data_IF_600750769682
#
_entry.id   IF_600750769682
#
_cell.length_a   1.000
_cell.length_b   1.000
_cell.length_c   1.000
_cell.angle_alpha   90.00
_cell.angle_beta   90.00
_cell.angle_gamma   90.00
#
_symmetry.space_group_name_H-M   'P 1'
#
loop_
_entity.id
_entity.type
_entity.pdbx_description
1 polymer ?
#
# COMPACT_ATOMS: atom_id res chain seq x y z
N UNK A 1 12.67 -19.79 -13.58
CA UNK A 1 12.11 -21.15 -14.02
C UNK A 1 11.42 -22.06 -12.67
N UNK A 2 12.68 -22.55 -11.95
CA UNK A 2 12.72 -23.50 -10.67
C UNK A 2 10.93 -23.01 -10.03
N UNK A 3 11.23 -21.83 -8.85
CA UNK A 3 10.05 -21.34 -8.25
C UNK A 3 9.00 -21.68 -8.88
N UNK A 4 8.43 -20.83 -10.43
CA UNK A 4 7.01 -21.11 -11.05
C UNK A 4 6.78 -22.72 -11.09
N UNK A 5 7.36 -23.52 -12.07
CA UNK A 5 7.20 -24.63 -11.47
C UNK A 5 6.81 -25.45 -10.17
N UNK A 6 7.66 -25.40 -9.46
CA UNK A 6 7.30 -25.99 -7.87
C UNK A 6 5.86 -25.16 -7.35
N UNK A 7 5.98 -23.91 -7.54
CA UNK A 7 3.93 -23.32 -7.12
C UNK A 7 3.22 -23.89 -7.56
N UNK A 8 3.03 -24.37 -9.33
CA UNK A 8 2.23 -24.98 -10.14
C UNK A 8 2.04 -26.26 -9.65
N UNK A 9 2.83 -27.17 -9.09
CA UNK A 9 2.63 -28.44 -8.75
C UNK A 9 2.68 -28.69 -7.57
N UNK A 10 2.51 -27.76 -6.34
CA UNK A 10 2.08 -27.53 -5.04
C UNK A 10 1.03 -27.04 -5.14
N UNK A 11 0.40 -26.15 -5.83
CA UNK A 11 -0.97 -25.87 -6.12
C UNK A 11 -2.03 -26.79 -7.02
N UNK A 12 -1.19 -27.90 -7.74
CA UNK A 12 -2.05 -29.02 -8.74
C UNK A 12 -2.09 -30.10 -7.49
N UNK A 13 -1.33 -30.18 -6.86
CA UNK A 13 -1.11 -31.52 -5.73
C UNK A 13 -2.06 -31.32 -4.59
N UNK A 14 -1.94 -29.97 -4.27
CA UNK A 14 -3.55 -29.64 -2.94
C UNK A 14 -4.58 -30.09 -3.51
N UNK A 15 -4.99 -29.37 -5.13
CA UNK A 15 -6.08 -29.48 -5.72
C UNK A 15 -6.77 -30.88 -5.92
N UNK A 16 -5.61 -31.52 -6.38
CA UNK A 16 -5.86 -32.93 -6.18
C UNK A 16 -5.98 -33.96 -4.99
N UNK A 17 -4.99 -33.88 -4.10
CA UNK A 17 -6.16 -34.27 -2.38
C UNK A 17 -7.33 -33.59 -2.03
N UNK A 18 -7.27 -32.04 -1.70
CA UNK A 18 -8.90 -31.36 -1.17
C UNK A 18 -9.60 -31.65 -2.26
N UNK A 19 -9.80 -31.87 -3.68
CA UNK A 19 -10.95 -31.63 -4.61
C UNK A 19 -11.10 -30.40 -4.26
N UNK A 20 -11.86 -29.89 -5.34
CA UNK A 20 -12.42 -28.49 -5.95
C UNK A 20 -12.72 -27.58 -4.85
N UNK A 21 -13.47 -27.91 -3.77
CA UNK A 21 -14.64 -27.25 -2.75
C UNK A 21 -13.73 -26.60 -2.11
N UNK A 22 -12.74 -27.70 -1.16
CA UNK A 22 -11.99 -27.22 -0.38
C UNK A 22 -10.63 -26.38 -0.80
N UNK A 23 -9.95 -26.85 -1.55
CA UNK A 23 -8.83 -25.54 -2.60
C UNK A 23 -9.69 -24.29 -2.93
N UNK A 24 -10.83 -24.06 -3.28
CA UNK A 24 -11.33 -23.15 -3.66
C UNK A 24 -11.56 -22.15 -2.53
N UNK A 25 -11.85 -22.58 -1.17
CA UNK A 25 -12.27 -21.94 0.22
C UNK A 25 -10.98 -21.56 1.03
N UNK A 26 -10.20 -23.01 0.91
CA UNK A 26 -8.89 -22.95 2.00
C UNK A 26 -7.73 -22.18 1.33
N UNK A 27 -7.83 -22.29 -0.28
CA UNK A 27 -6.43 -21.72 -0.69
C UNK A 27 -6.73 -20.85 -1.62
N UNK A 28 -7.86 -20.93 -2.22
CA UNK A 28 -7.68 -20.10 -3.41
C UNK A 28 -8.89 -17.97 -2.89
N UNK A 29 -9.32 -18.43 -1.71
CA UNK A 29 -10.56 -17.73 -1.23
C UNK A 29 -9.03 -16.49 -0.75
N UNK A 30 -8.32 -17.08 0.49
CA UNK A 30 -7.81 -16.40 1.19
C UNK A 30 -6.84 -15.52 0.07
N UNK A 31 -6.06 -16.48 -0.78
CA UNK A 31 -5.04 -16.22 -1.65
C UNK A 31 -5.40 -14.75 -2.16
N UNK A 32 -7.18 -14.69 -3.25
CA UNK A 32 -7.19 -13.47 -3.71
C UNK A 32 -7.46 -12.35 -2.56
N UNK A 33 -8.04 -12.67 -1.39
CA UNK A 33 -8.40 -11.63 -0.77
C UNK A 33 -6.86 -10.78 -0.13
N UNK A 34 -5.91 -11.87 -0.18
CA UNK A 34 -4.43 -11.49 0.43
C UNK A 34 -3.65 -10.76 -0.58
N UNK A 35 -4.21 -11.11 -1.94
CA UNK A 35 -3.50 -10.06 -3.12
C UNK A 35 -4.37 -9.17 -3.08
N UNK A 36 -5.40 -8.96 -3.14
CA UNK A 36 -6.04 -8.12 -3.46
C UNK A 36 -5.81 -6.67 -2.30
N UNK A 37 -5.50 -7.04 -1.16
CA UNK A 37 -5.15 -6.13 0.13
C UNK A 37 -3.75 -5.84 -0.11
N UNK A 38 -2.76 -6.72 -0.58
CA UNK A 38 -1.63 -6.00 -0.99
C UNK A 38 -1.52 -5.01 -1.84
N UNK A 39 -2.49 -5.64 -3.38
CA UNK A 39 -2.32 -4.98 -3.94
C UNK A 39 -2.87 -3.44 -4.05
N UNK A 40 -4.10 -3.24 -3.48
CA UNK A 40 -4.10 -2.15 -2.97
C UNK A 40 -3.43 -1.51 -2.18
N UNK A 41 -2.68 -1.89 -0.80
CA UNK A 41 -1.65 -1.15 -0.22
C UNK A 41 -0.45 -0.30 -1.16
N UNK A 42 0.39 -1.27 -2.15
CA UNK A 42 1.14 -1.20 -3.36
C UNK A 42 1.19 -0.01 -4.12
N UNK A 43 -0.44 -0.50 -4.28
CA UNK A 43 -0.86 0.58 -5.77
C UNK A 43 -1.36 2.04 -4.96
N UNK A 44 -2.29 2.03 -4.69
CA UNK A 44 -2.87 2.82 -4.08
C UNK A 44 -2.03 3.98 -3.09
N UNK A 45 -1.26 3.57 -2.17
CA UNK A 45 -0.43 4.41 -1.19
C UNK A 45 0.55 4.61 -1.56
N UNK A 46 0.96 4.57 -2.80
CA UNK A 46 2.20 5.13 -3.26
C UNK A 46 1.88 5.63 -5.43
N UNK A 47 0.43 6.04 -5.35
CA UNK A 47 -0.20 6.57 -6.34
C UNK A 47 -0.82 7.69 -5.96
N UNK A 48 -0.78 9.10 -6.13
CA UNK A 48 -1.48 10.39 -5.90
C UNK A 48 -1.61 10.99 -7.44
N UNK A 49 -2.42 12.08 -7.29
CA UNK A 49 -2.89 13.07 -8.71
C UNK A 49 -1.59 14.01 -8.35
N UNK A 50 -1.03 13.65 -7.06
CA UNK A 50 0.17 15.38 -6.86
C UNK A 50 1.21 14.20 -6.61
N UNK A 51 2.13 12.85 -6.59
CA UNK A 51 2.64 12.11 -6.71
C UNK A 51 4.01 12.71 -7.38
N UNK A 52 4.84 12.20 -6.97
CA UNK A 52 6.45 12.72 -7.50
C UNK A 52 7.42 11.72 -7.73
N UNK A 53 7.68 11.40 -8.77
CA UNK A 53 8.57 10.83 -9.10
C UNK A 53 10.01 11.17 -9.53
N UNK A 54 10.87 10.69 -7.97
CA UNK A 54 12.06 11.68 -8.36
C UNK A 54 12.95 10.85 -9.22
N UNK A 55 14.17 11.54 -9.71
CA UNK A 55 14.94 10.97 -10.73
C UNK A 55 16.47 10.42 -9.45
N UNK A 56 17.39 9.63 -9.97
CA UNK A 56 18.42 9.37 -9.16
C UNK A 56 19.27 10.09 -8.47
N UNK A 57 19.34 11.57 -9.12
CA UNK A 57 20.12 12.88 -8.66
C UNK A 57 19.38 13.61 -7.67
N UNK A 58 17.86 13.29 -7.86
CA UNK A 58 16.90 14.17 -7.13
C UNK A 58 16.37 13.18 -5.84
N UNK A 59 16.06 12.07 -5.89
CA UNK A 59 16.10 11.17 -4.71
C UNK A 59 16.44 10.83 -3.41
N UNK A 60 16.16 10.94 -2.05
CA UNK A 60 16.84 10.15 -1.39
C UNK A 60 15.49 9.43 -0.33
N UNK A 61 15.72 8.96 0.61
CA UNK A 61 14.96 7.68 1.27
C UNK A 61 13.46 8.73 1.99
N UNK A 62 13.87 9.58 2.40
CA UNK A 62 13.06 10.55 3.26
C UNK A 62 12.13 11.05 2.26
N UNK A 63 12.24 11.69 1.12
CA UNK A 63 11.48 12.25 -0.04
C UNK A 63 10.64 10.86 -0.77
N UNK A 64 11.60 9.45 -0.70
CA UNK A 64 10.66 8.72 -1.29
C UNK A 64 9.45 7.98 -0.07
N UNK A 65 9.64 8.13 1.05
CA UNK A 65 8.82 8.09 1.81
C UNK A 65 7.80 8.77 2.19
N UNK A 66 8.50 9.89 1.98
CA UNK A 66 6.49 11.29 2.18
C UNK A 66 5.88 11.46 0.95
N UNK A 67 6.70 10.63 -0.42
CA UNK A 67 5.34 10.70 -1.39
C UNK A 67 4.81 9.67 -1.36
N UNK A 68 4.30 8.65 -0.46
CA UNK A 68 4.05 7.93 0.02
C UNK A 68 2.72 8.73 0.69
N UNK A 69 1.62 7.93 0.11
CA UNK A 69 0.17 8.69 0.70
C UNK A 69 -1.07 7.67 1.69
N UNK A 70 -0.90 8.42 2.87
CA UNK A 70 -2.07 7.58 4.10
C UNK A 70 -3.80 7.43 3.61
N UNK A 71 -3.95 6.51 3.56
CA UNK A 71 -5.51 6.77 2.88
C UNK A 71 -5.96 5.57 3.90
N UNK A 72 -7.62 6.42 4.84
CA UNK A 72 -8.32 6.15 5.33
C UNK A 72 -9.59 5.65 4.38
N UNK A 73 -9.93 4.21 4.62
CA UNK A 73 -11.33 3.67 3.65
C UNK A 73 -12.03 3.29 4.96
N UNK A 74 -12.11 4.39 5.85
CA UNK A 74 -13.40 4.35 6.84
C UNK A 74 -12.78 3.65 8.24
N UNK A 75 -13.38 3.36 9.37
CA UNK A 75 -12.41 3.38 10.33
C UNK A 75 -12.71 1.69 10.60
N UNK A 76 -13.70 0.61 10.43
CA UNK A 76 -13.67 -0.47 10.07
C UNK A 76 -12.53 -0.73 9.22
N UNK A 77 -12.47 -0.50 8.16
CA UNK A 77 -11.55 -1.24 6.80
C UNK A 77 -9.51 -0.51 7.35
N UNK A 78 -9.56 0.44 8.34
CA UNK A 78 -7.92 0.85 8.84
C UNK A 78 -8.17 -0.17 10.11
N UNK A 79 -9.06 -0.26 10.60
CA UNK A 79 -8.84 -1.32 12.14
C UNK A 79 -8.59 -2.87 11.49
N UNK A 80 -9.37 -3.23 10.63
CA UNK A 80 -8.99 -4.75 9.91
C UNK A 80 -7.49 -4.86 9.12
N UNK A 81 -7.02 -3.40 8.29
CA UNK A 81 -5.67 -3.90 8.03
C UNK A 81 -4.64 -3.39 9.00
N UNK A 82 -5.38 -3.30 10.76
CA UNK A 82 -4.08 -2.69 11.47
C UNK A 82 -3.72 -1.45 11.08
N UNK A 83 -3.78 -0.46 10.78
CA UNK A 83 -3.44 0.97 10.23
C UNK A 83 -2.91 1.17 9.40
N UNK A 84 -2.10 -0.24 8.47
CA UNK A 84 -0.92 -0.28 7.51
C UNK A 84 -1.72 1.10 6.40
N UNK A 85 -2.89 1.28 5.81
CA UNK A 85 -3.01 1.66 5.08
C UNK A 85 -3.32 3.86 5.68
N UNK A 86 -3.71 3.83 6.42
CA UNK A 86 -3.82 5.38 6.98
C UNK A 86 -2.83 5.74 7.90
N UNK A 87 -1.63 4.68 7.92
CA UNK A 87 -0.12 5.37 8.62
C UNK A 87 0.86 4.37 7.93
N UNK A 88 0.77 4.77 6.89
CA UNK A 88 1.88 3.74 5.46
C UNK A 88 2.87 4.61 5.34
N UNK A 89 2.87 6.00 5.66
CA UNK A 89 4.02 6.95 5.62
C UNK A 89 5.13 6.56 6.64
N UNK A 90 3.80 6.66 7.95
CA UNK A 90 5.03 6.39 8.99
C UNK A 90 5.78 4.89 8.92
N UNK A 91 5.06 3.86 8.74
CA UNK A 91 5.09 2.58 8.20
C UNK A 91 6.77 2.82 6.81
N UNK A 92 6.94 3.64 6.00
CA UNK A 92 7.94 3.85 5.44
C UNK A 92 8.70 4.19 5.70
N UNK A 93 8.53 5.44 6.86
CA UNK A 93 9.70 5.89 7.23
C UNK A 93 10.47 5.29 8.61
N UNK A 94 9.59 4.29 9.07
CA UNK A 94 10.25 3.37 10.56
C UNK A 94 9.75 1.94 10.88
N UNK A 95 9.54 1.94 9.36
CA UNK A 95 9.17 0.36 9.28
C UNK A 95 9.90 -1.07 10.11
N UNK A 96 11.44 -0.46 11.04
CA UNK A 96 12.42 -1.63 11.75
C UNK A 96 12.25 -0.81 12.94
N UNK A 97 11.40 -0.06 13.48
CA UNK A 97 11.28 0.78 14.70
C UNK A 97 9.95 0.83 15.40
N UNK A 98 9.17 0.92 14.49
CA UNK A 98 7.21 1.42 14.68
C UNK A 98 6.53 0.33 14.14
N UNK A 99 6.63 -0.88 15.34
CA UNK A 99 5.52 -2.37 14.86
C UNK A 99 3.78 -1.67 14.37
N UNK A 100 3.20 -2.65 13.99
CA UNK A 100 2.07 -1.68 13.43
C UNK A 100 0.91 -1.84 14.23
N UNK A 101 1.10 -2.07 15.73
CA UNK A 101 0.59 -2.42 16.95
C UNK A 101 0.75 -0.44 17.49
N UNK A 102 1.52 0.06 17.07
CA UNK A 102 2.03 1.16 17.36
C UNK A 102 1.63 2.37 16.60
N UNK A 103 0.95 2.07 15.33
CA UNK A 103 1.37 2.80 13.68
C UNK A 103 0.22 3.79 13.92
N UNK A 104 -0.97 3.58 14.07
CA UNK A 104 -1.62 4.51 14.33
C UNK A 104 -1.43 5.71 15.48
N UNK A 105 -0.87 5.86 17.02
CA UNK A 105 -0.16 6.05 17.43
C UNK A 105 1.04 6.89 17.04
N UNK A 106 1.79 6.60 16.12
CA UNK A 106 3.22 7.26 15.68
C UNK A 106 2.57 7.84 14.39
N UNK A 107 1.82 7.80 14.13
CA UNK A 107 0.96 8.81 12.70
C UNK A 107 0.45 9.68 13.29
N UNK A 108 0.17 9.74 14.32
CA UNK A 108 -0.42 11.20 15.12
C UNK A 108 0.70 11.76 16.12
N UNK A 109 1.50 11.38 15.81
CA UNK A 109 2.42 12.21 16.95
C UNK A 109 3.52 12.40 15.65
N UNK A 110 4.13 11.74 14.50
CA UNK A 110 4.55 12.07 13.55
C UNK A 110 4.14 13.77 12.74
N UNK A 111 2.91 13.28 12.62
CA UNK A 111 1.23 14.67 12.37
C UNK A 111 1.66 16.10 12.83
N UNK A 112 1.77 15.25 14.36
CA UNK A 112 1.53 16.67 15.22
C UNK A 112 3.06 17.66 15.16
N UNK A 113 3.79 16.45 15.44
CA UNK A 113 5.75 17.15 15.18
C UNK A 113 5.77 17.74 13.93
N UNK A 114 5.49 17.55 12.81
CA UNK A 114 5.25 18.28 11.71
C UNK A 114 4.52 19.87 11.59
N UNK A 115 2.89 19.54 12.54
CA UNK A 115 2.74 20.60 12.56
C UNK A 115 3.39 21.92 13.42
N UNK A 116 4.01 21.69 14.35
CA UNK A 116 4.63 22.34 15.54
C UNK A 116 5.92 22.74 14.82
N UNK A 117 6.45 21.77 13.81
CA UNK A 117 7.45 22.74 12.86
C UNK A 117 7.20 23.25 11.35
N UNK A 118 5.85 23.65 11.19
CA UNK A 118 5.31 24.53 10.19
C UNK A 118 5.51 23.73 8.81
N UNK A 119 5.59 22.29 8.93
CA UNK A 119 5.88 21.39 7.86
C UNK A 119 5.02 20.63 8.04
N UNK A 120 3.82 20.29 8.04
CA UNK A 120 2.86 19.50 7.89
C UNK A 120 2.26 19.91 6.11
N UNK A 121 2.82 19.88 5.09
CA UNK A 121 2.27 20.14 3.88
C UNK A 121 3.60 18.88 3.20
N UNK A 122 4.19 18.72 4.17
CA UNK A 122 5.01 17.33 3.34
C UNK A 122 4.12 15.98 3.78
N UNK A 123 3.25 15.91 4.43
CA UNK A 123 2.65 14.22 4.78
C UNK A 123 1.16 14.51 4.38
N UNK A 124 0.76 13.66 3.34
CA UNK A 124 0.18 13.43 2.50
C UNK A 124 -0.83 12.10 3.13
N UNK A 125 -2.16 13.01 3.32
CA UNK A 125 -3.78 11.96 4.04
C UNK A 125 -4.59 12.58 3.01
N UNK A 126 -5.19 11.18 2.95
CA UNK A 126 -6.63 11.41 1.74
C UNK A 126 -8.02 10.47 2.68
N UNK A 127 -8.79 11.13 2.19
CA UNK A 127 -10.15 10.22 2.28
C UNK A 127 -10.68 9.15 1.85
N UNK A 128 -10.85 7.94 1.72
CA UNK A 128 -11.16 6.93 0.48
C UNK A 128 -12.22 6.02 0.50
N UNK A 129 -13.36 6.19 0.67
CA UNK A 129 -14.34 5.23 1.83
C UNK A 129 -14.75 4.48 0.24
N UNK A 130 -14.67 5.36 -1.14
CA UNK A 130 -14.36 4.48 -2.22
C UNK A 130 -13.42 4.26 -3.11
N UNK A 131 -12.66 3.29 -2.02
CA UNK A 131 -11.82 3.00 -2.97
C UNK A 131 -11.33 1.77 -4.05
N UNK A 132 -12.29 0.89 -4.21
CA UNK A 132 -13.00 0.48 -5.42
C UNK A 132 -12.57 1.47 -6.73
N UNK A 133 -13.45 2.60 -6.49
CA UNK A 133 -13.79 3.52 -7.84
C UNK A 133 -12.23 4.00 -7.94
N UNK A 134 -11.73 4.33 -6.81
CA UNK A 134 -9.98 5.32 -6.86
C UNK A 134 -9.04 4.12 -7.60
N UNK A 135 -9.36 2.54 -7.08
CA UNK A 135 -8.35 1.95 -7.65
C UNK A 135 -8.76 2.11 -9.02
N UNK A 136 -10.24 2.23 -9.50
CA UNK A 136 -9.71 2.17 -11.37
C UNK A 136 -9.45 3.97 -11.78
N UNK A 137 -10.02 5.11 -10.99
CA UNK A 137 -9.69 5.78 -11.34
C UNK A 137 -8.15 6.24 -11.55
N UNK A 138 -7.55 5.42 -10.38
CA UNK A 138 -5.71 5.96 -10.06
C UNK A 138 -5.30 4.61 -11.46
N UNK A 139 -5.91 3.39 -12.30
CA UNK A 139 -5.17 2.88 -12.95
C UNK A 139 -5.07 3.91 -14.49
N UNK A 140 -6.31 4.04 -14.71
CA UNK A 140 -6.81 5.36 -15.57
C UNK A 140 -5.68 6.51 -15.97
N UNK A 141 -5.24 7.05 -14.52
CA UNK A 141 -4.76 8.58 -14.92
C UNK A 141 -3.37 8.14 -14.56
N UNK A 142 -3.22 7.29 -13.54
CA UNK A 142 -2.10 6.81 -13.19
C UNK A 142 -1.28 5.47 -13.00
N UNK A 143 -1.29 4.88 -14.29
CA UNK A 143 -1.17 3.59 -14.59
C UNK A 143 0.49 3.35 -14.25
N UNK A 144 1.08 2.21 -14.30
CA UNK A 144 2.68 1.43 -14.21
C UNK A 144 3.31 2.53 -14.88
N UNK A 145 2.80 3.54 -15.71
CA UNK A 145 3.94 3.93 -16.73
C UNK A 145 4.12 5.43 -16.37
N UNK A 146 5.31 5.22 -16.35
CA UNK A 146 5.84 6.86 -15.27
C UNK A 146 5.01 7.85 -15.84
N UNK A 147 4.32 9.14 -15.35
CA UNK A 147 4.00 9.96 -15.58
C UNK A 147 4.57 11.17 -16.23
N UNK A 148 5.21 11.67 -16.93
CA UNK A 148 6.59 12.75 -17.35
C UNK A 148 5.99 14.05 -16.42
N UNK A 149 5.05 14.29 -16.12
CA UNK A 149 3.78 15.64 -15.64
C UNK A 149 4.68 15.18 -13.71
N UNK A 150 5.02 14.71 -13.69
CA UNK A 150 4.87 14.16 -12.10
C UNK A 150 6.89 13.93 -11.62
N UNK A 151 7.18 13.65 -13.15
CA UNK A 151 8.82 13.32 -12.96
C UNK A 151 9.82 14.74 -12.11
N UNK A 152 10.49 14.68 -11.34
CA UNK A 152 11.01 15.64 -10.57
C UNK A 152 12.55 15.77 -11.03
N UNK A 153 12.76 16.47 -11.67
CA UNK A 153 14.67 15.97 -12.54
C UNK A 153 15.74 16.94 -12.20
#
# INVERSE_FOLDING_TARGET
>A
MGSVAVSLATAATLWSTMGTSDFLVVCMVPWLVMSFWLFMVTYLQHHSDDGKLYTDDSWDFAKGAFETVDRSYGAWTDRLSHHMMDGHVVHHLFFERVPHYRLAKATKALREGLEDAGKLHLYKRVETLDYTQEIVKQFNKNWFFVSEDQVER
#
